data_IF_531980027882
#
_entry.id   IF_531980027882
#
_cell.length_a   1.000
_cell.length_b   1.000
_cell.length_c   1.000
_cell.angle_alpha   90.00
_cell.angle_beta   90.00
_cell.angle_gamma   90.00
#
_symmetry.space_group_name_H-M   'P 1'
#
loop_
_entity.id
_entity.type
_entity.pdbx_description
1 polymer ?
#
# COMPACT_ATOMS: atom_id res chain seq x y z
N UNK A 1 -1.47 6.48 -24.37
CA UNK A 1 -0.57 5.03 -23.50
C UNK A 1 -1.88 5.52 -22.44
N UNK A 2 -1.67 4.23 -21.88
CA UNK A 2 -3.03 4.06 -20.86
C UNK A 2 -1.83 3.45 -19.84
N UNK A 3 -1.78 4.51 -18.04
CA UNK A 3 -1.01 4.03 -17.56
C UNK A 3 -1.22 2.91 -16.25
N UNK A 4 -2.43 2.50 -16.66
CA UNK A 4 -3.11 1.68 -15.76
C UNK A 4 -2.40 0.17 -15.81
N UNK A 5 -1.39 0.14 -16.31
CA UNK A 5 -0.72 -1.31 -16.60
C UNK A 5 0.39 -1.33 -15.21
N UNK A 6 0.47 -2.42 -14.28
CA UNK A 6 1.39 -2.58 -13.24
C UNK A 6 2.86 -2.94 -13.70
N UNK A 7 3.82 -1.98 -13.47
CA UNK A 7 5.25 -2.59 -13.66
C UNK A 7 5.50 -2.95 -12.84
N UNK A 8 6.97 -3.67 -12.61
CA UNK A 8 7.68 -4.41 -11.00
C UNK A 8 8.63 -5.08 -11.73
N UNK A 9 9.67 -5.59 -10.75
CA UNK A 9 10.37 -6.55 -10.49
C UNK A 9 10.26 -7.62 -9.83
N UNK A 10 10.52 -8.71 -9.80
CA UNK A 10 10.95 -10.42 -9.13
C UNK A 10 12.23 -10.98 -9.07
N UNK A 11 12.57 -10.91 -7.60
CA UNK A 11 13.85 -11.70 -7.15
C UNK A 11 14.82 -10.57 -7.46
N UNK A 12 15.90 -10.81 -8.19
CA UNK A 12 17.11 -10.38 -8.79
C UNK A 12 16.99 -8.48 -9.46
N UNK A 13 15.79 -8.66 -9.73
CA UNK A 13 15.39 -7.14 -10.56
C UNK A 13 15.00 -6.51 -9.57
N UNK A 14 14.19 -6.73 -8.48
CA UNK A 14 14.12 -6.15 -7.37
C UNK A 14 12.46 -6.49 -7.10
N UNK A 15 12.06 -6.08 -5.79
CA UNK A 15 10.84 -6.23 -5.58
C UNK A 15 9.59 -4.62 -5.51
N UNK A 16 8.40 -4.94 -5.49
CA UNK A 16 7.57 -3.62 -5.95
C UNK A 16 6.86 -3.33 -7.01
N UNK A 17 5.73 -2.69 -7.35
CA UNK A 17 4.82 -2.89 -8.15
C UNK A 17 4.53 -1.58 -8.42
N UNK A 18 4.75 -0.58 -9.32
CA UNK A 18 4.64 0.93 -9.97
C UNK A 18 3.36 0.85 -10.73
N UNK A 19 2.24 2.11 -10.82
CA UNK A 19 1.39 2.23 -11.11
C UNK A 19 0.11 1.18 -11.27
N UNK A 20 0.17 0.51 -10.35
CA UNK A 20 -1.12 -0.02 -9.85
C UNK A 20 -1.66 0.07 -8.16
N UNK A 21 -2.54 -0.22 -7.76
CA UNK A 21 -2.78 0.56 -6.82
C UNK A 21 -2.61 0.40 -5.46
N UNK A 22 -1.68 -0.67 -6.21
CA UNK A 22 -0.53 -1.66 -5.14
C UNK A 22 0.86 -0.33 -4.99
N UNK A 23 1.11 -0.02 -6.12
CA UNK A 23 2.28 0.92 -6.01
C UNK A 23 1.69 2.77 -5.67
N UNK A 24 0.76 2.94 -5.35
CA UNK A 24 -0.28 4.28 -4.62
C UNK A 24 0.62 4.06 -3.62
N UNK A 25 0.35 2.65 -3.07
CA UNK A 25 0.38 2.64 -1.09
C UNK A 25 1.71 2.11 -1.06
N UNK A 26 2.82 1.98 -1.62
CA UNK A 26 4.14 1.52 -1.74
C UNK A 26 5.31 2.82 -1.12
N UNK A 27 4.35 4.22 -1.11
CA UNK A 27 5.31 5.11 -0.19
C UNK A 27 4.23 6.05 0.08
N UNK A 28 2.82 5.26 1.19
CA UNK A 28 2.75 6.04 2.09
C UNK A 28 2.55 5.05 3.52
N UNK A 29 2.29 6.34 4.57
CA UNK A 29 2.64 5.62 5.73
C UNK A 29 1.50 4.87 5.94
N UNK A 30 1.11 4.03 6.29
CA UNK A 30 -0.45 3.11 6.41
C UNK A 30 -0.06 2.92 8.10
N UNK A 31 -0.87 4.38 8.45
CA UNK A 31 -0.86 4.05 9.87
C UNK A 31 -2.12 3.51 10.26
N UNK A 32 -2.08 2.35 11.01
CA UNK A 32 -4.11 2.04 11.63
C UNK A 32 -4.26 2.85 12.90
N UNK A 33 -5.26 3.63 12.99
CA UNK A 33 -5.96 4.24 14.03
C UNK A 33 -6.87 4.26 14.67
N UNK A 34 -7.50 3.77 15.80
CA UNK A 34 -8.48 2.99 16.84
C UNK A 34 -8.96 4.18 17.31
N UNK A 35 -10.56 4.27 17.04
CA UNK A 35 -11.14 5.43 17.93
C UNK A 35 -12.04 4.42 18.73
N UNK A 36 -11.80 4.46 19.63
CA UNK A 36 -12.59 3.42 20.70
C UNK A 36 -12.76 5.20 21.83
N UNK A 37 -14.61 4.08 22.55
CA UNK A 37 -15.47 5.16 23.52
C UNK A 37 -14.43 4.68 25.10
N UNK A 38 -14.69 5.89 25.98
CA UNK A 38 -13.96 6.04 26.82
C UNK A 38 -14.08 4.59 27.84
N UNK A 39 -15.32 4.27 27.85
CA UNK A 39 -15.96 2.83 27.82
C UNK A 39 -15.95 1.92 27.10
N UNK A 40 -15.03 1.42 26.11
CA UNK A 40 -15.10 0.50 25.34
C UNK A 40 -14.05 -0.97 26.39
N UNK A 41 -15.01 -1.76 26.80
CA UNK A 41 -14.13 -2.95 27.49
C UNK A 41 -13.68 -3.27 26.12
N UNK A 42 -11.99 -3.73 25.84
CA UNK A 42 -11.15 -4.44 25.47
C UNK A 42 -11.70 -6.32 25.50
#
# INVERSE_FOLDING_TARGET
>A
MKADIPFGGVKDSGYGHELSDLGLTEFVNERVVIVSEIAGSF
#
